data_IF_676106911999
#
_entry.id   IF_676106911999
#
_cell.length_a   1.000
_cell.length_b   1.000
_cell.length_c   1.000
_cell.angle_alpha   90.00
_cell.angle_beta   90.00
_cell.angle_gamma   90.00
#
_symmetry.space_group_name_H-M   'P 1'
#
loop_
_entity.id
_entity.type
_entity.pdbx_description
1 polymer ?
#
# COMPACT_ATOMS: atom_id res chain seq x y z
N UNK A 1 -30.33 -7.09 16.45
CA UNK A 1 -29.79 -6.53 16.59
C UNK A 1 -27.77 -6.29 17.08
N UNK A 2 -26.98 -6.07 15.99
CA UNK A 2 -25.65 -7.04 16.39
C UNK A 2 -25.04 -5.79 17.64
N UNK A 3 -24.93 -6.44 18.56
CA UNK A 3 -24.65 -5.25 19.98
C UNK A 3 -23.33 -5.44 19.74
N UNK A 4 -22.18 -4.53 18.97
CA UNK A 4 -21.08 -3.94 18.64
C UNK A 4 -20.58 -3.45 19.70
N UNK A 5 -20.25 -3.61 20.77
CA UNK A 5 -18.98 -3.07 22.09
C UNK A 5 -18.71 -3.85 23.13
N UNK A 6 -17.83 -4.56 23.05
CA UNK A 6 -16.74 -4.77 24.75
C UNK A 6 -15.57 -4.43 24.92
N UNK A 7 -15.71 -3.83 25.97
CA UNK A 7 -14.55 -2.92 26.68
C UNK A 7 -12.90 -4.01 26.22
N UNK A 8 -12.91 -4.20 25.72
CA UNK A 8 -11.38 -5.39 25.03
C UNK A 8 -11.03 -5.34 23.42
N UNK A 9 -11.03 -4.16 23.04
CA UNK A 9 -10.73 -3.58 21.64
C UNK A 9 -11.17 -4.86 20.68
N UNK A 10 -12.10 -5.66 20.52
CA UNK A 10 -12.76 -6.53 19.81
C UNK A 10 -13.85 -6.10 18.43
N UNK A 11 -13.75 -6.07 17.57
CA UNK A 11 -14.62 -5.60 16.16
C UNK A 11 -15.24 -7.11 15.75
N UNK A 12 -16.67 -7.18 15.81
CA UNK A 12 -16.85 -8.27 14.83
C UNK A 12 -17.49 -8.02 13.58
N UNK A 13 -17.25 -7.41 12.67
CA UNK A 13 -18.03 -6.57 11.33
C UNK A 13 -18.39 -7.92 10.40
N UNK A 14 -19.80 -7.65 10.13
CA UNK A 14 -20.01 -8.42 8.85
C UNK A 14 -20.91 -7.34 8.02
N UNK A 15 -20.83 -7.50 6.44
CA UNK A 15 -20.92 -6.94 5.67
C UNK A 15 -20.83 -8.03 4.59
N UNK A 16 -21.71 -7.16 3.44
CA UNK A 16 -21.31 -7.78 2.00
C UNK A 16 -20.37 -6.49 1.08
N UNK A 17 -19.58 -7.09 0.32
CA UNK A 17 -19.00 -5.89 -0.42
C UNK A 17 -19.73 -6.30 -1.54
N UNK A 18 -19.61 -4.85 -2.29
CA UNK A 18 -20.44 -4.78 -3.38
C UNK A 18 -19.10 -3.78 -4.43
N UNK A 19 -19.54 -3.88 -5.78
CA UNK A 19 -18.46 -3.63 -6.77
C UNK A 19 -18.40 -1.99 -6.55
N UNK A 20 -19.30 -0.93 -5.86
CA UNK A 20 -19.58 -0.01 -5.50
C UNK A 20 -17.79 0.42 -4.63
N UNK A 21 -17.91 -0.36 -3.91
CA UNK A 21 -16.62 -0.19 -2.64
C UNK A 21 -15.24 0.11 -3.18
N UNK A 22 -15.08 -1.43 -4.35
CA UNK A 22 -13.90 -1.56 -4.96
C UNK A 22 -13.59 -0.74 -6.22
N UNK A 23 -15.13 0.25 -6.79
CA UNK A 23 -14.42 1.84 -7.10
C UNK A 23 -13.88 2.93 -6.76
N UNK A 24 -14.21 2.83 -5.57
CA UNK A 24 -13.94 3.68 -4.41
C UNK A 24 -12.58 3.54 -3.80
N UNK A 25 -12.37 2.16 -3.78
CA UNK A 25 -10.78 1.86 -3.40
C UNK A 25 -9.88 2.28 -4.67
N UNK A 26 -10.37 2.07 -6.18
CA UNK A 26 -9.18 2.43 -6.90
C UNK A 26 -9.20 4.12 -7.65
N UNK A 27 -10.42 4.76 -6.91
CA UNK A 27 -10.38 6.49 -6.81
C UNK A 27 -9.51 6.80 -5.71
N UNK A 28 -9.80 6.02 -4.49
CA UNK A 28 -8.33 6.91 -3.27
C UNK A 28 -7.20 6.07 -3.25
N UNK A 29 -6.66 5.01 -4.08
CA UNK A 29 -5.47 4.42 -4.45
C UNK A 29 -4.77 5.30 -5.45
N UNK A 30 -5.39 5.96 -6.03
CA UNK A 30 -4.74 6.76 -7.33
C UNK A 30 -4.45 8.11 -6.49
N UNK A 31 -4.96 8.58 -5.15
CA UNK A 31 -4.55 9.79 -4.84
C UNK A 31 -3.28 9.60 -4.00
N UNK A 32 -3.66 8.45 -2.83
CA UNK A 32 -2.21 8.32 -2.99
C UNK A 32 -0.78 7.69 -3.08
N UNK A 33 -0.52 8.36 -4.31
CA UNK A 33 0.90 8.27 -5.09
C UNK A 33 1.09 9.71 -4.85
N UNK A 34 1.19 10.69 -4.27
CA UNK A 34 2.00 12.16 -4.00
C UNK A 34 3.08 12.05 -4.14
N UNK A 35 4.27 11.39 -3.41
CA UNK A 35 5.73 11.77 -3.79
C UNK A 35 6.01 10.84 -4.81
N UNK A 36 5.54 9.58 -5.07
CA UNK A 36 6.17 8.55 -5.59
C UNK A 36 5.78 9.10 -7.39
N UNK A 37 4.72 9.93 -7.52
CA UNK A 37 5.34 10.47 -8.62
C UNK A 37 6.37 11.26 -9.10
N UNK A 38 7.06 11.70 -7.92
CA UNK A 38 8.45 12.65 -8.26
C UNK A 38 9.58 11.40 -8.56
N UNK A 39 9.18 10.38 -8.12
CA UNK A 39 10.44 9.16 -8.42
C UNK A 39 9.82 8.93 -9.70
N UNK A 40 8.80 9.20 -10.90
CA UNK A 40 8.77 9.13 -12.18
C UNK A 40 9.60 10.18 -12.85
N UNK A 41 9.84 10.88 -12.39
CA UNK A 41 10.66 11.57 -12.99
C UNK A 41 12.12 11.38 -13.10
N UNK A 42 12.05 10.85 -12.11
CA UNK A 42 13.87 10.26 -12.12
C UNK A 42 14.78 9.68 -13.22
N UNK A 43 13.32 8.03 -14.04
CA UNK A 43 14.10 8.06 -15.37
C UNK A 43 14.24 9.46 -16.05
N UNK A 44 13.66 10.07 -16.40
CA UNK A 44 13.26 11.43 -17.42
C UNK A 44 14.56 11.88 -17.57
N UNK A 45 15.45 12.20 -16.14
CA UNK A 45 16.57 13.37 -15.51
C UNK A 45 17.63 12.01 -16.06
N UNK A 46 17.35 10.79 -16.00
CA UNK A 46 18.65 9.80 -16.11
C UNK A 46 18.86 9.94 -17.90
N UNK A 47 17.80 9.93 -18.34
CA UNK A 47 17.86 9.73 -19.54
C UNK A 47 18.06 11.39 -20.36
N UNK A 48 17.68 12.44 -19.99
CA UNK A 48 18.30 13.44 -20.12
C UNK A 48 20.07 13.45 -20.00
N UNK A 49 20.80 13.02 -18.69
CA UNK A 49 21.70 12.74 -18.65
C UNK A 49 22.66 12.15 -19.30
N UNK A 50 22.15 10.77 -19.88
CA UNK A 50 22.69 9.77 -20.58
C UNK A 50 22.46 10.54 -21.99
N UNK A 51 22.07 11.18 -22.63
CA UNK A 51 21.20 11.81 -23.44
C UNK A 51 22.64 13.17 -23.79
N UNK A 52 22.91 13.78 -22.46
CA UNK A 52 24.17 14.74 -22.75
C UNK A 52 25.66 14.29 -22.59
N UNK A 53 25.79 13.02 -21.98
CA UNK A 53 26.98 12.14 -21.91
C UNK A 53 27.12 11.47 -23.47
N UNK A 54 26.12 10.89 -23.94
CA UNK A 54 26.64 10.73 -25.20
C UNK A 54 27.10 11.29 -26.43
N UNK A 55 26.40 12.70 -25.99
CA UNK A 55 27.41 13.85 -26.89
C UNK A 55 28.81 13.56 -27.10
N UNK A 56 29.68 13.61 -25.94
CA UNK A 56 30.62 13.57 -25.96
C UNK A 56 31.33 11.89 -25.92
N UNK A 57 31.00 10.90 -25.83
CA UNK A 57 31.08 9.87 -26.24
C UNK A 57 31.63 8.89 -27.79
N UNK A 58 30.90 9.47 -28.42
CA UNK A 58 30.66 8.73 -29.58
C UNK A 58 29.72 9.91 -30.91
N UNK A 59 30.76 10.08 -31.67
CA UNK A 59 30.11 11.39 -33.05
C UNK A 59 29.11 10.06 -33.67
N UNK A 60 27.58 10.90 -33.29
CA UNK A 60 26.30 10.08 -33.63
C UNK A 60 25.81 9.25 -34.59
N UNK A 61 27.07 8.70 -35.91
CA UNK A 61 27.44 8.38 -37.10
C UNK A 61 26.77 6.88 -37.27
N UNK A 62 26.80 6.31 -35.92
CA UNK A 62 26.34 5.01 -35.78
C UNK A 62 24.67 4.22 -35.71
N UNK A 63 24.35 5.03 -35.73
CA UNK A 63 22.44 4.87 -35.77
C UNK A 63 22.07 5.77 -37.02
N UNK A 64 22.99 6.73 -38.06
CA UNK A 64 22.14 6.62 -39.60
C UNK A 64 21.37 7.89 -39.03
N UNK A 65 21.61 8.38 -37.90
CA UNK A 65 20.45 9.64 -37.61
C UNK A 65 21.15 11.01 -37.79
N UNK A 66 21.35 11.43 -38.96
CA UNK A 66 22.21 11.81 -39.67
C UNK A 66 21.51 13.69 -39.03
N UNK A 67 20.59 14.02 -38.60
CA UNK A 67 20.29 15.08 -38.32
C UNK A 67 20.29 15.10 -36.72
N UNK A 68 20.26 16.20 -36.16
CA UNK A 68 20.23 16.00 -34.29
C UNK A 68 19.00 16.05 -34.14
N UNK A 69 17.81 16.76 -34.51
CA UNK A 69 16.65 16.94 -34.51
C UNK A 69 15.77 15.13 -34.58
N UNK A 70 16.55 14.49 -35.52
CA UNK A 70 15.82 13.23 -35.46
C UNK A 70 16.54 12.39 -34.36
N UNK A 71 18.07 12.51 -33.36
CA UNK A 71 17.93 11.83 -32.35
C UNK A 71 16.83 12.34 -31.43
N UNK A 72 16.94 13.66 -30.85
CA UNK A 72 16.06 14.29 -29.99
C UNK A 72 14.55 13.51 -29.96
N UNK A 73 14.03 13.71 -31.41
CA UNK A 73 12.98 12.81 -31.73
C UNK A 73 12.53 11.17 -31.46
N UNK A 74 13.55 10.39 -31.75
CA UNK A 74 13.89 9.16 -31.28
C UNK A 74 13.96 9.21 -29.67
N UNK A 75 14.80 9.61 -28.88
CA UNK A 75 15.28 9.72 -27.71
C UNK A 75 13.83 10.09 -26.60
N UNK A 76 13.08 11.00 -26.90
CA UNK A 76 11.72 11.77 -26.22
C UNK A 76 10.92 10.62 -26.58
N UNK A 77 10.46 10.11 -28.31
CA UNK A 77 9.21 8.97 -28.25
C UNK A 77 9.59 7.94 -27.23
N UNK A 78 11.27 7.83 -27.65
CA UNK A 78 10.94 6.16 -26.83
C UNK A 78 11.12 6.11 -25.24
N UNK A 79 10.94 7.34 -24.29
CA UNK A 79 10.88 7.73 -22.96
C UNK A 79 9.45 8.27 -22.83
N UNK A 80 8.29 7.74 -23.46
CA UNK A 80 7.15 8.57 -23.81
C UNK A 80 6.51 6.86 -23.98
N UNK A 81 7.26 6.42 -24.73
CA UNK A 81 6.34 4.62 -24.79
C UNK A 81 6.99 4.14 -23.91
N UNK A 82 7.85 4.78 -23.37
CA UNK A 82 8.29 3.63 -21.88
C UNK A 82 7.20 3.85 -20.64
N UNK A 83 7.16 5.27 -20.55
CA UNK A 83 6.26 5.95 -19.24
C UNK A 83 4.74 5.11 -19.31
N UNK A 84 4.08 5.44 -20.95
CA UNK A 84 2.70 4.13 -21.35
C UNK A 84 2.67 3.34 -21.15
N UNK A 85 4.35 2.31 -20.84
CA UNK A 85 4.24 0.62 -20.90
C UNK A 85 3.73 0.68 -19.42
N UNK A 86 4.54 1.31 -18.60
CA UNK A 86 4.55 1.08 -17.52
C UNK A 86 3.22 1.88 -16.80
N UNK A 87 2.66 2.79 -17.54
CA UNK A 87 1.32 2.73 -16.90
C UNK A 87 0.33 2.25 -17.29
N UNK A 88 0.35 1.46 -18.25
CA UNK A 88 -0.38 0.61 -18.50
C UNK A 88 -0.12 -0.81 -17.94
N UNK A 89 1.10 -1.28 -17.64
CA UNK A 89 1.48 -2.34 -17.16
C UNK A 89 1.20 -2.93 -15.71
N UNK A 90 1.11 -1.37 -14.84
CA UNK A 90 0.49 -1.51 -13.55
C UNK A 90 -1.28 -1.63 -13.65
N UNK A 91 -1.81 -0.86 -14.25
CA UNK A 91 -3.08 -0.58 -14.63
C UNK A 91 -3.70 -2.07 -14.65
N UNK A 92 -3.06 -2.40 -15.84
CA UNK A 92 -3.60 -4.32 -15.84
C UNK A 92 -3.17 -5.25 -14.68
N UNK A 93 -1.64 -5.26 -14.41
CA UNK A 93 -1.53 -5.42 -12.92
C UNK A 93 -1.90 -5.72 -11.70
N UNK A 94 -2.79 -4.38 -11.54
CA UNK A 94 -4.01 -3.83 -10.57
C UNK A 94 -5.23 -4.82 -10.78
N UNK A 95 -5.59 -4.19 -12.28
CA UNK A 95 -6.86 -5.26 -12.61
C UNK A 95 -7.21 -6.57 -13.10
N UNK A 96 -5.96 -7.28 -13.06
CA UNK A 96 -5.62 -8.15 -12.60
C UNK A 96 -5.60 -9.24 -11.38
N UNK A 97 -4.91 -7.87 -10.23
CA UNK A 97 -5.22 -8.64 -8.62
C UNK A 97 -6.92 -8.10 -8.44
N UNK A 98 -7.44 -7.39 -9.08
CA UNK A 98 -8.84 -7.01 -9.03
C UNK A 98 -9.58 -8.05 -9.31
N UNK A 99 -9.25 -8.77 -10.81
CA UNK A 99 -10.31 -10.05 -11.37
C UNK A 99 -9.71 -10.84 -10.48
N UNK A 100 -8.96 -11.40 -9.72
CA UNK A 100 -8.27 -12.61 -9.04
C UNK A 100 -8.88 -12.38 -7.54
N UNK A 101 -8.80 -11.42 -7.33
CA UNK A 101 -9.82 -10.84 -6.17
C UNK A 101 -10.97 -10.95 -6.33
N UNK A 102 -11.75 -12.34 -6.54
CA UNK A 102 -12.93 -12.97 -7.14
C UNK A 102 -14.12 -12.14 -5.58
N UNK A 103 -14.74 -11.05 -6.21
CA UNK A 103 -16.21 -10.59 -5.19
C UNK A 103 -16.70 -12.02 -4.68
N UNK A 104 -16.15 -12.28 -3.68
CA UNK A 104 -17.13 -13.22 -3.21
C UNK A 104 -18.78 -12.51 -3.18
N UNK A 105 -19.73 -12.74 -3.39
CA UNK A 105 -20.59 -12.42 -3.11
C UNK A 105 -21.52 -12.85 -1.56
N UNK A 106 -20.78 -13.05 -0.97
CA UNK A 106 -21.28 -13.71 -0.07
C UNK A 106 -21.12 -12.76 1.23
N UNK A 107 -21.01 -13.13 2.46
CA UNK A 107 -21.14 -12.58 3.11
C UNK A 107 -20.00 -12.12 3.89
N UNK A 108 -18.86 -11.32 3.83
CA UNK A 108 -17.70 -11.11 4.39
C UNK A 108 -18.10 -10.70 6.22
N UNK A 109 -17.03 -11.61 6.90
CA UNK A 109 -17.02 -11.54 8.10
C UNK A 109 -15.57 -11.10 8.41
N UNK A 110 -15.36 -9.63 9.30
CA UNK A 110 -13.90 -9.30 9.48
C UNK A 110 -13.93 -9.12 11.49
N UNK A 111 -13.46 -10.13 11.59
CA UNK A 111 -12.88 -10.07 13.30
C UNK A 111 -11.32 -9.18 13.84
N UNK A 112 -11.45 -7.98 13.82
CA UNK A 112 -10.33 -7.25 14.08
C UNK A 112 -10.66 -7.68 16.02
N UNK A 113 -9.19 -7.67 16.05
CA UNK A 113 -8.73 -8.10 17.70
C UNK A 113 -7.09 -7.76 18.13
N UNK A 114 -6.79 -8.31 19.37
CA UNK A 114 -5.52 -7.90 19.97
C UNK A 114 -4.40 -8.67 18.59
N UNK A 115 -4.69 -9.91 18.00
CA UNK A 115 -3.78 -10.82 17.55
C UNK A 115 -3.61 -9.61 15.95
N UNK A 116 -4.52 -9.38 15.49
CA UNK A 116 -4.78 -8.44 14.32
C UNK A 116 -6.36 -8.76 13.26
N UNK A 117 -6.39 -8.78 12.16
CA UNK A 117 -7.25 -8.93 11.81
C UNK A 117 -7.72 -10.60 11.14
N UNK A 118 -8.98 -10.75 11.43
CA UNK A 118 -9.61 -12.33 10.30
C UNK A 118 -10.42 -11.92 9.36
N UNK A 119 -10.17 -12.46 7.88
CA UNK A 119 -11.73 -12.24 7.54
C UNK A 119 -11.59 -13.67 7.00
N UNK A 120 -13.39 -13.61 6.96
CA UNK A 120 -13.57 -14.97 6.66
C UNK A 120 -14.57 -14.54 5.42
N UNK A 121 -15.11 -14.93 3.91
CA UNK A 121 -15.58 -15.43 3.20
C UNK A 121 -16.03 -16.40 2.44
N UNK A 122 -16.68 -16.40 1.40
CA UNK A 122 -16.80 -17.68 0.30
C UNK A 122 -15.60 -18.03 0.04
N UNK A 123 -14.75 -17.04 -0.14
CA UNK A 123 -13.00 -17.46 -0.63
C UNK A 123 -12.25 -18.46 0.26
N UNK A 124 -12.71 -18.08 1.61
CA UNK A 124 -11.87 -18.82 2.66
C UNK A 124 -12.02 -17.62 3.88
N UNK A 125 -10.87 -18.22 4.43
CA UNK A 125 -9.96 -17.95 6.07
C UNK A 125 -8.78 -17.20 5.57
N UNK A 126 -8.44 -15.78 6.15
CA UNK A 126 -7.40 -15.10 5.66
C UNK A 126 -7.56 -14.12 7.25
N UNK A 127 -5.94 -14.33 7.71
CA UNK A 127 -5.47 -13.70 9.03
C UNK A 127 -4.38 -12.62 8.69
N UNK A 128 -4.28 -11.49 9.12
CA UNK A 128 -3.39 -10.35 9.05
C UNK A 128 -2.93 -10.08 10.30
N UNK A 129 -1.79 -10.35 11.08
CA UNK A 129 -1.42 -9.29 12.02
C UNK A 129 -1.35 -7.99 12.02
N UNK A 130 -1.54 -6.81 13.20
CA UNK A 130 -1.17 -5.38 12.98
C UNK A 130 0.09 -5.89 12.03
N UNK A 131 0.91 -6.03 12.15
CA UNK A 131 2.40 -5.80 11.41
C UNK A 131 2.32 -5.94 10.20
N UNK A 132 1.59 -6.40 9.66
CA UNK A 132 1.13 -6.83 8.37
C UNK A 132 0.38 -5.63 7.53
N UNK A 133 -0.30 -4.54 8.55
CA UNK A 133 -1.10 -3.30 8.11
C UNK A 133 0.17 -2.27 7.85
N UNK A 134 0.38 -2.12 6.77
CA UNK A 134 1.18 -0.77 6.56
C UNK A 134 0.77 0.64 6.96
N UNK A 135 -0.89 0.62 6.49
CA UNK A 135 -1.24 2.11 6.82
C UNK A 135 -3.06 2.19 7.05
N UNK A 136 -3.17 2.87 7.82
CA UNK A 136 -4.75 2.62 7.69
C UNK A 136 -5.21 4.35 6.60
N UNK A 137 -6.00 4.16 5.78
CA UNK A 137 -6.55 5.20 4.82
C UNK A 137 -8.06 5.01 5.20
N UNK A 138 -8.71 6.59 5.81
CA UNK A 138 -9.81 6.73 5.76
C UNK A 138 -10.54 7.69 4.68
N UNK A 139 -11.87 6.81 4.29
CA UNK A 139 -12.04 7.97 2.94
C UNK A 139 -13.70 7.86 3.86
N UNK A 140 -14.55 8.69 3.23
CA UNK A 140 -16.00 9.32 3.74
C UNK A 140 -16.91 8.12 3.96
N UNK A 141 -16.59 6.84 3.18
CA UNK A 141 -17.68 5.50 3.41
C UNK A 141 -16.93 4.40 3.47
N UNK A 142 -15.39 4.68 3.93
CA UNK A 142 -14.99 3.41 3.65
C UNK A 142 -13.59 3.66 4.32
N UNK A 143 -13.56 2.36 4.66
CA UNK A 143 -12.10 2.24 5.60
C UNK A 143 -10.88 1.08 4.62
N UNK A 144 -9.76 1.38 4.38
CA UNK A 144 -8.48 0.81 3.82
C UNK A 144 -7.80 0.61 4.52
N UNK A 145 -7.29 -0.54 5.44
CA UNK A 145 -6.36 -1.43 5.61
C UNK A 145 -5.26 -1.92 4.90
N UNK A 146 -4.59 -1.40 4.10
CA UNK A 146 -3.29 -1.35 3.05
C UNK A 146 -2.33 -2.46 3.50
N UNK A 147 -2.47 -3.62 3.14
CA UNK A 147 -1.30 -4.66 3.38
C UNK A 147 -0.35 -4.28 2.40
N UNK A 148 -0.26 -4.22 1.41
CA UNK A 148 0.45 -3.72 0.26
C UNK A 148 -0.09 -2.49 -1.05
N UNK A 149 1.05 -1.86 -1.23
CA UNK A 149 1.17 -0.91 -2.20
C UNK A 149 -0.40 -1.46 -3.13
N UNK A 150 -1.11 -2.20 -3.60
CA UNK A 150 -1.96 -2.51 -4.45
C UNK A 150 -2.72 -3.47 -3.96
N UNK A 151 -3.11 -3.43 -2.43
CA UNK A 151 -3.82 -4.80 -1.81
C UNK A 151 -4.65 -3.76 -0.33
N UNK A 152 -5.17 -4.09 0.06
CA UNK A 152 -6.06 -3.51 0.97
C UNK A 152 -6.87 -4.61 1.82
N UNK A 153 -7.52 -4.19 2.43
CA UNK A 153 -8.87 -4.97 3.44
C UNK A 153 -9.71 -3.51 3.19
N UNK A 154 -10.50 -4.01 2.53
CA UNK A 154 -11.75 -2.53 2.37
C UNK A 154 -13.10 -3.01 3.02
N UNK A 155 -13.42 -1.84 4.56
CA UNK A 155 -14.52 -1.92 5.42
C UNK A 155 -15.67 -1.03 5.01
N UNK A 156 -16.47 -1.14 4.59
CA UNK A 156 -16.95 -0.01 4.58
C UNK A 156 -18.20 0.13 5.27
N UNK A 157 -18.70 1.78 5.48
CA UNK A 157 -19.56 2.52 6.21
C UNK A 157 -20.79 1.51 6.93
N UNK A 158 -21.16 0.99 5.90
CA UNK A 158 -21.82 -0.33 6.29
C UNK A 158 -21.90 -1.53 6.97
N UNK A 159 -20.77 -1.51 7.58
CA UNK A 159 -20.08 -2.58 8.56
C UNK A 159 -20.00 -1.83 9.68
N UNK A 160 -20.39 -0.89 10.26
CA UNK A 160 -20.44 0.28 11.38
C UNK A 160 -21.94 0.67 11.50
N UNK A 161 -21.91 0.47 12.59
CA UNK A 161 -23.44 1.21 13.29
C UNK A 161 -23.20 2.64 12.45
N UNK A 162 -22.75 3.27 12.18
CA UNK A 162 -22.65 4.64 12.01
C UNK A 162 -20.88 5.58 11.80
N UNK A 163 -20.78 6.38 11.47
CA UNK A 163 -19.92 7.52 10.76
C UNK A 163 -18.56 7.07 11.93
N UNK A 164 -19.14 7.87 13.16
CA UNK A 164 -18.25 7.94 14.60
C UNK A 164 -17.68 6.80 14.84
N UNK A 165 -18.60 5.51 14.72
CA UNK A 165 -17.87 4.07 15.02
C UNK A 165 -16.80 3.84 14.03
N UNK A 166 -16.96 4.04 12.68
CA UNK A 166 -16.01 3.64 11.43
C UNK A 166 -15.12 4.55 12.11
N UNK A 167 -14.88 5.88 12.05
CA UNK A 167 -13.93 6.82 12.95
C UNK A 167 -13.12 6.08 13.61
N UNK A 168 -13.98 5.94 14.72
CA UNK A 168 -12.74 5.09 15.84
C UNK A 168 -12.69 3.49 15.59
N UNK A 169 -12.70 3.00 15.16
CA UNK A 169 -12.15 1.77 14.45
C UNK A 169 -10.87 2.11 13.62
N UNK A 170 -11.22 2.85 12.96
CA UNK A 170 -9.78 3.67 12.13
C UNK A 170 -8.65 4.14 12.97
N UNK A 171 -9.00 4.69 14.00
CA UNK A 171 -7.65 5.01 14.99
C UNK A 171 -7.09 4.14 15.42
N UNK A 172 -8.43 3.40 16.24
CA UNK A 172 -7.60 2.24 16.72
C UNK A 172 -7.01 0.99 15.82
N UNK A 173 -7.24 0.79 14.72
CA UNK A 173 -6.53 0.19 13.99
C UNK A 173 -5.08 0.65 13.27
N UNK A 174 -5.11 2.34 13.51
CA UNK A 174 -3.73 3.00 12.67
C UNK A 174 -2.94 2.96 14.00
N UNK A 175 -3.46 3.27 15.48
CA UNK A 175 -2.65 2.61 16.33
C UNK A 175 -2.36 1.50 16.74
N UNK A 176 -2.86 0.21 16.16
CA UNK A 176 -2.32 -1.23 16.50
C UNK A 176 -1.54 -1.30 15.93
N UNK A 177 -1.44 -0.75 14.79
CA UNK A 177 -0.67 -1.15 13.52
C UNK A 177 0.83 -0.71 13.82
N UNK A 178 0.61 0.43 14.32
CA UNK A 178 1.81 1.74 14.78
C UNK A 178 2.93 0.80 15.76
N UNK A 179 1.81 0.64 16.70
CA UNK A 179 2.28 -0.51 17.85
C UNK A 179 3.47 -1.70 17.48
N UNK A 180 2.79 -2.41 16.67
CA UNK A 180 3.06 -3.77 16.12
C UNK A 180 4.47 -3.62 15.27
N UNK A 181 4.51 -2.02 14.54
CA UNK A 181 5.55 -1.60 14.05
C UNK A 181 6.72 -1.21 14.52
N UNK A 182 6.49 -0.69 15.74
CA UNK A 182 7.32 -0.43 16.91
C UNK A 182 8.37 -1.45 16.90
N UNK A 183 9.92 -0.91 16.72
CA UNK A 183 10.59 -1.85 17.20
C UNK A 183 10.95 -1.97 19.22
N UNK A 184 10.35 -3.40 19.02
CA UNK A 184 10.42 -3.80 20.78
C UNK A 184 11.39 -2.64 21.37
N UNK A 185 11.45 -2.09 22.25
CA UNK A 185 12.35 -1.65 23.12
C UNK A 185 13.18 -2.55 23.43
N UNK A 186 14.69 -2.58 23.30
CA UNK A 186 15.71 -3.79 23.28
C UNK A 186 15.61 -3.49 25.30
N UNK A 187 15.25 -4.49 25.53
CA UNK A 187 14.72 -4.96 26.87
C UNK A 187 16.27 -4.50 27.84
N UNK A 188 16.48 -3.43 28.64
CA UNK A 188 17.33 -2.87 29.26
C UNK A 188 18.50 -4.29 30.03
N UNK A 189 19.39 -4.30 29.07
CA UNK A 189 20.27 -5.42 29.28
C UNK A 189 20.53 -5.28 30.98
N UNK A 190 19.65 -5.99 32.30
CA UNK A 190 20.54 -5.69 33.33
C UNK A 190 21.47 -5.97 33.34
N UNK A 191 22.22 -4.50 34.09
CA UNK A 191 23.50 -4.07 34.24
C UNK A 191 24.23 -5.51 34.41
N UNK A 192 25.26 -5.77 34.11
CA UNK A 192 25.96 -6.89 35.11
C UNK A 192 27.36 -6.62 35.98
N UNK A 193 26.64 -5.56 36.64
CA UNK A 193 27.17 -5.15 37.99
C UNK A 193 28.49 -5.45 38.60
N UNK A 194 28.67 -7.24 38.02
CA UNK A 194 29.72 -8.05 38.37
C UNK A 194 30.62 -8.31 38.25
N UNK A 195 31.34 -6.76 39.02
CA UNK A 195 32.82 -6.20 38.92
C UNK A 195 33.78 -6.91 40.49
N UNK A 196 33.39 -8.11 40.32
CA UNK A 196 33.96 -8.57 41.92
C UNK A 196 35.57 -8.41 41.74
N UNK A 197 35.81 -7.75 43.05
CA UNK A 197 37.07 -7.13 43.22
C UNK A 197 37.76 -8.65 43.58
N UNK A 198 39.16 -8.64 42.84
CA UNK A 198 40.19 -9.85 43.08
C UNK A 198 40.76 -8.83 43.79
N UNK A 199 41.04 -8.69 45.45
CA UNK A 199 42.37 -8.74 46.18
C UNK A 199 42.76 -9.82 46.48
N UNK A 200 43.70 -10.16 46.43
CA UNK A 200 45.03 -10.86 47.09
C UNK A 200 46.75 -10.84 45.87
#
# INVERSE_FOLDING_TARGET
MPSNTAAGGSYDLRYSLERADIGAFQTCAHTLSGIRKLLYLAPLVAVAVLIDMAKDTAGGAALGLANEWTRYGVTASAVIVLAILMTLFRKLALARAVRLASVSPGETRLLANSAGVRISDDAGHRAHGWDAIRSVVRGDEHVFLMTAPTQAIIVPLRAFANYDEMLRFSVVADEAAREARAPTPLARVPGNDNKKGYST
#
